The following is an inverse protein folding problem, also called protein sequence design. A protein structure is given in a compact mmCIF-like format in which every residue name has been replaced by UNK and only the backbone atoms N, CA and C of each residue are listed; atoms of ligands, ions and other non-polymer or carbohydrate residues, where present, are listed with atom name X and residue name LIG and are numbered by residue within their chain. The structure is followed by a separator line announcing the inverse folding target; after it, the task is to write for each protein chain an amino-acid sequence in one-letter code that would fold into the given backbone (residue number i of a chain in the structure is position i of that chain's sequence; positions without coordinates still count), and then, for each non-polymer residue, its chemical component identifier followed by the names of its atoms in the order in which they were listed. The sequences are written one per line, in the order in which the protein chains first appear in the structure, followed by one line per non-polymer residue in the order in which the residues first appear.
data_IF_199985905292
#
_entry.id   IF_199985905292
#
_cell.length_a   1.000
_cell.length_b   1.000
_cell.length_c   1.000
_cell.angle_alpha   90.00
_cell.angle_beta   90.00
_cell.angle_gamma   90.00
#
_symmetry.space_group_name_H-M   'P 1'
#
loop_
_entity.id
_entity.type
_entity.pdbx_description
1 polymer ?
#
# COMPACT_ATOMS: atom_id res chain seq x y z
N UNK A 1 55.30 58.01 24.43
CA UNK A 1 55.32 56.93 23.97
C UNK A 1 55.68 56.08 25.01
N UNK A 2 55.22 54.67 25.06
CA UNK A 2 54.58 54.01 24.03
C UNK A 2 53.06 52.88 25.31
N UNK A 3 52.20 52.78 24.65
CA UNK A 3 51.35 51.65 24.71
C UNK A 3 50.91 50.90 25.61
N UNK A 4 49.92 51.02 26.44
CA UNK A 4 48.91 50.36 27.84
C UNK A 4 48.74 49.15 26.46
N UNK A 5 48.68 47.96 26.83
CA UNK A 5 48.23 46.99 26.00
C UNK A 5 47.21 46.29 26.54
N UNK A 6 46.09 46.88 26.18
CA UNK A 6 44.60 46.38 26.38
C UNK A 6 44.77 44.53 25.97
N UNK A 7 44.32 43.74 26.93
CA UNK A 7 44.18 42.73 26.57
C UNK A 7 42.80 42.25 26.24
N UNK A 8 42.45 41.85 24.93
CA UNK A 8 41.10 41.52 24.86
C UNK A 8 40.81 40.27 25.83
N UNK A 9 39.98 39.89 26.21
CA UNK A 9 39.54 38.85 26.67
C UNK A 9 39.14 37.81 25.49
N UNK A 10 39.58 36.61 25.79
CA UNK A 10 39.27 35.59 24.75
C UNK A 10 37.81 35.28 24.81
N UNK A 11 37.23 35.43 23.16
CA UNK A 11 36.00 34.87 22.88
C UNK A 11 35.14 33.69 23.15
N UNK A 12 34.47 34.14 24.46
CA UNK A 12 33.78 32.96 25.15
C UNK A 12 32.57 32.21 23.90
N UNK A 13 33.16 32.44 22.71
CA UNK A 13 32.26 31.57 21.72
C UNK A 13 32.99 29.96 21.25
N UNK A 14 33.93 29.60 21.40
CA UNK A 14 34.67 28.43 21.15
C UNK A 14 34.46 27.27 22.19
N UNK A 15 33.56 27.54 23.35
CA UNK A 15 33.59 26.74 24.87
C UNK A 15 32.26 26.17 24.87
N UNK A 16 31.30 26.83 24.27
CA UNK A 16 29.91 26.24 24.48
C UNK A 16 29.71 25.39 23.37
N UNK A 17 29.35 23.86 23.20
CA UNK A 17 28.81 23.07 22.39
C UNK A 17 27.75 22.98 22.15
N UNK A 18 27.24 22.66 20.76
CA UNK A 18 26.17 22.84 20.29
C UNK A 18 24.95 21.75 20.90
N UNK A 19 23.81 22.29 21.19
CA UNK A 19 22.83 22.03 22.21
C UNK A 19 21.72 21.41 21.40
N UNK A 20 21.84 19.95 21.29
CA UNK A 20 20.61 19.25 20.29
C UNK A 20 19.59 19.17 20.92
N UNK A 21 19.51 19.00 21.94
CA UNK A 21 17.99 19.18 22.51
C UNK A 21 17.49 20.45 23.84
N UNK A 22 16.56 19.84 24.34
CA UNK A 22 15.93 20.93 25.32
C UNK A 22 16.52 20.64 26.54
N UNK A 23 16.69 19.20 26.90
CA UNK A 23 17.18 18.93 28.23
C UNK A 23 18.66 19.66 28.41
N UNK A 24 19.37 19.42 27.15
CA UNK A 24 20.60 20.44 27.53
C UNK A 24 20.76 21.35 27.47
N UNK A 25 19.96 22.58 26.74
CA UNK A 25 20.01 23.24 26.33
C UNK A 25 19.36 23.88 28.06
N UNK A 26 18.35 23.26 28.87
CA UNK A 26 17.50 23.42 30.09
C UNK A 26 19.09 23.24 31.09
N UNK A 27 19.83 22.05 31.31
CA UNK A 27 20.84 22.16 32.05
C UNK A 27 22.13 23.20 31.85
N UNK A 28 22.58 23.48 30.72
CA UNK A 28 23.22 24.41 30.09
C UNK A 28 23.20 25.91 30.62
N UNK A 29 21.43 26.26 30.61
CA UNK A 29 21.24 27.84 31.36
C UNK A 29 20.94 27.47 32.64
N UNK A 30 20.38 26.27 32.90
CA UNK A 30 20.23 26.51 35.01
C UNK A 30 21.49 26.94 35.38
N UNK A 31 22.64 26.67 34.96
CA UNK A 31 24.02 27.09 35.33
C UNK A 31 24.66 28.56 35.18
N UNK A 32 24.27 29.22 34.28
CA UNK A 32 24.60 30.43 33.29
C UNK A 32 24.37 31.99 34.37
N UNK A 33 24.60 33.05 34.24
CA UNK A 33 24.19 34.09 34.46
C UNK A 33 23.33 34.76 33.75
N UNK A 34 22.70 35.69 33.49
CA UNK A 34 21.91 36.54 32.49
C UNK A 34 22.85 37.22 31.14
N UNK A 35 24.29 37.40 31.47
CA UNK A 35 25.08 38.08 31.14
C UNK A 35 26.07 37.04 30.17
N UNK A 36 26.23 35.78 30.77
CA UNK A 36 26.57 34.68 29.55
C UNK A 36 25.78 34.27 28.80
N UNK A 37 24.33 33.77 29.37
CA UNK A 37 23.30 33.91 27.87
C UNK A 37 23.36 34.86 27.21
N UNK A 38 23.71 36.01 27.32
CA UNK A 38 23.62 36.92 26.02
C UNK A 38 24.84 36.80 25.01
N UNK A 39 25.79 36.04 25.89
CA UNK A 39 26.37 35.82 24.34
C UNK A 39 26.69 34.19 24.09
N UNK A 40 25.46 33.60 24.12
CA UNK A 40 25.32 32.17 23.54
C UNK A 40 24.86 32.82 22.17
N UNK A 41 25.96 32.43 21.31
CA UNK A 41 25.93 32.41 19.90
C UNK A 41 24.01 31.89 19.24
N UNK A 42 22.88 32.14 18.84
CA UNK A 42 22.17 31.51 18.52
C UNK A 42 21.62 30.77 17.31
N UNK A 43 22.90 30.18 16.72
CA UNK A 43 22.84 29.35 16.09
C UNK A 43 23.35 27.49 17.43
N UNK A 44 23.73 27.71 18.62
CA UNK A 44 23.98 26.77 19.11
C UNK A 44 22.67 25.99 19.95
N UNK A 45 21.80 26.82 19.96
CA UNK A 45 20.49 26.30 20.79
C UNK A 45 20.01 25.70 20.15
N UNK A 46 18.79 25.15 20.59
CA UNK A 46 17.63 23.96 20.37
C UNK A 46 16.16 24.86 19.13
N UNK A 47 16.08 24.62 18.14
CA UNK A 47 14.68 25.09 17.45
C UNK A 47 13.22 24.94 18.09
N UNK A 48 13.29 24.25 18.76
CA UNK A 48 11.92 24.22 19.45
C UNK A 48 11.85 23.96 21.18
N UNK A 49 11.97 25.51 21.29
CA UNK A 49 12.13 25.47 22.74
C UNK A 49 10.34 26.05 23.27
N UNK A 50 10.10 25.36 24.14
CA UNK A 50 8.62 25.50 24.51
C UNK A 50 8.72 26.87 25.39
N UNK A 51 7.28 27.91 25.52
CA UNK A 51 7.27 28.69 26.07
C UNK A 51 7.04 28.43 27.46
N UNK A 52 6.10 27.10 28.00
CA UNK A 52 5.85 27.04 28.79
C UNK A 52 7.53 26.48 29.82
N UNK A 53 8.32 26.30 29.12
CA UNK A 53 9.59 26.36 30.10
C UNK A 53 10.54 28.01 30.03
N UNK A 54 10.14 29.00 29.16
CA UNK A 54 10.48 30.18 29.47
C UNK A 54 9.79 31.15 30.45
N UNK A 55 8.65 30.82 30.60
CA UNK A 55 7.69 31.18 31.89
C UNK A 55 8.37 30.67 33.19
N UNK A 56 8.61 29.66 33.24
CA UNK A 56 8.78 28.79 34.41
C UNK A 56 10.43 29.41 35.02
N UNK A 57 10.86 30.48 34.19
CA UNK A 57 12.56 30.67 34.12
C UNK A 57 12.01 32.16 35.62
N UNK A 58 13.45 32.11 36.44
CA UNK A 58 13.39 33.43 36.78
C UNK A 58 13.44 34.56 36.40
N UNK A 59 13.12 35.86 36.92
CA UNK A 59 12.49 36.64 36.22
C UNK A 59 13.77 37.26 35.47
N UNK A 60 15.08 37.32 36.36
CA UNK A 60 16.27 38.26 35.86
C UNK A 60 16.62 37.07 34.87
N UNK A 61 16.88 35.87 34.49
CA UNK A 61 17.60 35.03 33.16
C UNK A 61 16.48 34.90 32.22
N UNK A 62 14.89 35.07 32.40
CA UNK A 62 13.94 35.08 31.47
C UNK A 62 13.71 36.26 30.28
N UNK A 63 14.57 37.33 30.72
CA UNK A 63 14.89 38.16 29.27
C UNK A 63 15.90 37.97 28.48
N UNK A 64 17.02 37.36 28.74
CA UNK A 64 18.01 36.82 28.12
C UNK A 64 17.56 35.77 27.47
N UNK A 65 17.27 35.22 28.14
CA UNK A 65 16.59 33.78 27.28
C UNK A 65 15.68 33.97 26.21
N UNK A 66 14.92 34.79 26.37
CA UNK A 66 13.82 35.62 25.24
C UNK A 66 13.83 35.73 24.43
N UNK A 67 15.57 37.09 24.42
CA UNK A 67 16.09 37.71 23.62
C UNK A 67 16.97 36.53 22.94
N UNK A 68 17.90 35.74 23.13
CA UNK A 68 18.54 35.22 22.72
C UNK A 68 17.46 34.03 21.71
N UNK A 69 16.06 33.43 22.37
CA UNK A 69 15.23 32.82 21.67
C UNK A 69 14.50 33.71 20.26
N UNK A 70 14.23 34.83 20.39
CA UNK A 70 14.03 35.44 19.58
C UNK A 70 14.78 36.27 18.15
N UNK A 71 16.62 36.43 18.81
CA UNK A 71 17.46 36.72 18.34
C UNK A 71 17.78 35.18 17.09
N UNK A 72 17.37 33.63 17.39
CA UNK A 72 17.68 32.79 16.41
C UNK A 72 16.25 32.76 15.81
N UNK A 73 15.50 32.68 16.32
CA UNK A 73 14.26 32.90 15.31
C UNK A 73 13.91 34.01 14.04
N UNK A 74 14.46 34.81 14.24
CA UNK A 74 14.58 36.02 13.69
C UNK A 74 16.13 35.74 12.69
N UNK A 75 17.11 35.01 12.77
CA UNK A 75 18.02 34.78 11.88
C UNK A 75 17.63 33.23 10.96
N UNK A 76 16.40 32.16 11.79
CA UNK A 76 16.01 31.66 11.11
C UNK A 76 14.99 31.47 9.92
N UNK A 77 13.84 33.26 10.35
CA UNK A 77 13.42 33.36 9.31
C UNK A 77 13.75 34.21 8.13
N UNK A 78 15.11 35.16 8.22
CA UNK A 78 15.94 35.45 7.33
C UNK A 78 16.65 34.41 6.47
N UNK A 79 16.80 33.62 6.85
CA UNK A 79 17.92 32.19 6.11
C UNK A 79 16.50 31.45 5.01
N UNK A 80 15.52 31.18 5.97
CA UNK A 80 13.91 31.25 5.45
C UNK A 80 13.75 31.96 3.64
N UNK A 81 14.20 33.62 4.03
CA UNK A 81 13.49 33.79 3.08
C UNK A 81 14.69 34.48 2.14
N UNK A 82 15.96 33.97 2.49
CA UNK A 82 16.84 33.54 1.60
C UNK A 82 16.81 32.45 0.61
N UNK A 83 16.38 31.50 1.42
CA UNK A 83 16.53 30.52 0.71
C UNK A 83 15.43 30.27 -0.15
N UNK A 84 14.05 30.53 0.04
CA UNK A 84 12.87 31.31 -1.02
C UNK A 84 13.19 31.85 -1.99
N UNK A 85 14.23 33.07 -1.74
CA UNK A 85 14.56 33.96 -2.92
C UNK A 85 15.25 33.59 -4.03
N UNK A 86 16.17 32.39 -3.09
CA UNK A 86 17.40 31.59 -4.21
C UNK A 86 17.19 30.56 -4.63
N UNK A 87 16.69 29.27 -3.84
CA UNK A 87 16.11 28.30 -4.14
C UNK A 87 14.50 28.11 -4.29
N UNK A 88 13.91 28.73 -4.23
CA UNK A 88 12.41 28.91 -4.42
C UNK A 88 11.55 28.27 -3.00
N UNK A 89 10.17 28.57 -3.26
CA UNK A 89 9.09 28.14 -2.35
C UNK A 89 9.52 27.01 -2.12
N UNK A 90 9.67 25.72 -2.70
CA UNK A 90 9.46 24.19 -3.12
C UNK A 90 10.50 23.95 -1.92
N UNK A 91 11.51 24.82 -1.82
CA UNK A 91 12.62 23.85 -1.08
C UNK A 91 12.23 24.27 0.28
N UNK A 92 11.68 25.30 0.57
CA UNK A 92 11.51 25.64 1.64
C UNK A 92 10.32 24.64 2.32
N UNK A 93 9.04 24.68 1.58
CA UNK A 93 8.50 23.54 2.24
C UNK A 93 8.72 22.08 2.10
N UNK A 94 9.95 21.66 1.32
CA UNK A 94 10.46 20.17 1.97
C UNK A 94 11.50 20.22 2.47
N UNK A 95 12.47 21.46 3.20
CA UNK A 95 12.81 21.18 4.48
C UNK A 95 12.15 21.12 5.84
N UNK A 96 10.71 21.92 5.32
CA UNK A 96 9.69 21.99 6.16
C UNK A 96 9.26 20.77 7.07
N UNK A 97 8.85 19.93 5.53
CA UNK A 97 8.59 18.70 5.76
C UNK A 97 9.97 17.96 6.48
N UNK A 98 11.17 17.83 6.16
CA UNK A 98 12.16 17.05 6.95
C UNK A 98 12.24 17.35 8.37
N UNK A 99 11.57 18.36 8.96
CA UNK A 99 11.47 18.44 10.24
C UNK A 99 9.96 17.94 10.68
N UNK A 100 9.02 17.89 10.47
CA UNK A 100 7.88 17.58 10.54
C UNK A 100 7.88 15.68 10.27
N UNK A 101 8.65 15.47 9.35
CA UNK A 101 8.57 13.93 8.97
C UNK A 101 9.22 13.01 10.65
N UNK A 102 8.51 11.85 11.24
CA UNK A 102 8.82 11.80 11.81
C UNK A 102 8.49 10.22 12.00
N UNK A 103 9.33 9.19 12.69
CA UNK A 103 9.17 7.24 12.76
C UNK A 103 7.82 7.82 13.75
N UNK A 104 7.27 8.58 14.47
CA UNK A 104 5.94 8.10 15.26
C UNK A 104 5.00 8.63 14.86
N UNK A 105 3.71 7.88 15.08
CA UNK A 105 2.49 8.09 14.80
C UNK A 105 1.74 7.10 14.00
N UNK A 106 1.72 7.31 13.02
CA UNK A 106 0.90 5.92 11.88
C UNK A 106 1.69 4.90 11.67
N UNK A 107 2.86 5.39 11.15
CA UNK A 107 4.21 4.76 10.67
C UNK A 107 4.24 3.33 11.64
N UNK A 108 4.16 4.05 13.12
CA UNK A 108 5.05 2.84 14.42
C UNK A 108 3.94 2.36 14.86
N UNK A 109 2.53 3.16 14.70
CA UNK A 109 0.90 2.27 14.38
C UNK A 109 0.78 0.69 13.47
N UNK A 110 1.22 0.75 12.47
CA UNK A 110 1.09 0.31 11.25
C UNK A 110 2.17 -0.85 11.95
N UNK A 111 3.73 -0.59 11.55
CA UNK A 111 4.66 -1.73 12.33
C UNK A 111 4.60 -2.51 13.18
N UNK A 112 3.64 -1.83 14.62
CA UNK A 112 3.10 -2.50 15.82
C UNK A 112 2.01 -3.91 15.21
N UNK A 113 1.43 -3.44 14.41
CA UNK A 113 0.30 -4.17 13.73
C UNK A 113 0.72 -4.94 12.88
N UNK A 114 1.98 -5.04 12.41
CA UNK A 114 1.95 -5.84 11.39
C UNK A 114 3.09 -6.65 12.18
N UNK A 115 3.88 -6.21 13.43
CA UNK A 115 4.45 -7.11 14.37
C UNK A 115 3.14 -8.54 14.77
N UNK A 116 2.34 -8.05 15.43
CA UNK A 116 1.18 -8.38 16.00
C UNK A 116 0.39 -9.81 15.26
N UNK A 117 0.59 -9.13 13.74
CA UNK A 117 0.06 -10.20 12.74
C UNK A 117 0.91 -11.21 12.56
N UNK A 118 2.19 -10.87 12.36
CA UNK A 118 3.39 -11.90 12.30
C UNK A 118 3.49 -12.93 13.79
N UNK A 119 3.06 -12.28 14.93
CA UNK A 119 3.09 -12.93 16.15
C UNK A 119 2.04 -14.45 16.03
N UNK A 120 0.69 -13.86 15.28
CA UNK A 120 -0.38 -14.59 15.27
C UNK A 120 0.24 -15.92 14.37
N UNK A 121 0.55 -15.63 13.69
CA UNK A 121 1.34 -16.43 12.22
C UNK A 121 2.39 -17.75 12.28
N UNK A 122 3.08 -17.21 13.60
CA UNK A 122 3.93 -17.85 14.06
C UNK A 122 3.61 -18.97 15.65
N UNK A 123 2.30 -18.57 16.35
CA UNK A 123 2.46 -18.84 17.55
C UNK A 123 1.79 -19.90 17.14
N UNK A 124 2.73 -21.58 17.44
CA UNK A 124 2.23 -22.69 17.15
C UNK A 124 1.20 -23.12 17.84
N UNK A 125 1.16 -22.01 19.33
CA UNK A 125 -0.26 -23.19 20.10
C UNK A 125 -1.36 -22.64 19.44
N UNK A 126 -1.64 -22.08 18.51
CA UNK A 126 -2.72 -22.32 18.04
C UNK A 126 -3.48 -22.85 16.40
N UNK A 127 -2.47 -23.81 16.46
CA UNK A 127 -2.57 -24.91 14.91
C UNK A 127 -3.60 -24.38 13.79
N UNK A 128 -3.61 -23.17 13.45
CA UNK A 128 -4.33 -22.22 13.06
C UNK A 128 -4.80 -22.91 11.42
N UNK A 129 -5.84 -23.31 10.94
CA UNK A 129 -5.85 -24.03 9.41
C UNK A 129 -5.72 -22.34 8.78
N UNK A 130 -4.92 -22.62 7.55
CA UNK A 130 -4.62 -21.70 6.88
C UNK A 130 -5.80 -20.68 6.34
N UNK A 131 -7.02 -21.50 6.07
CA UNK A 131 -8.50 -20.58 6.15
C UNK A 131 -8.11 -19.19 7.28
N UNK A 132 -8.09 -19.53 8.42
CA UNK A 132 -8.30 -18.69 9.57
C UNK A 132 -7.30 -17.50 9.60
N UNK A 133 -6.01 -18.41 9.28
CA UNK A 133 -5.08 -17.16 8.84
C UNK A 133 -5.77 -16.08 7.86
N UNK A 134 -6.12 -16.48 6.83
CA UNK A 134 -6.14 -15.68 5.80
C UNK A 134 -7.08 -15.06 5.94
N UNK A 135 -8.02 -15.08 6.82
CA UNK A 135 -9.51 -14.54 7.10
C UNK A 135 -9.06 -13.43 8.27
N UNK A 136 -8.18 -13.53 8.91
CA UNK A 136 -7.64 -12.46 10.08
C UNK A 136 -6.57 -11.43 9.15
N UNK A 137 -5.40 -11.89 8.08
CA UNK A 137 -4.82 -10.61 7.21
C UNK A 137 -6.36 -10.25 6.71
N UNK A 138 -7.23 -10.65 6.29
CA UNK A 138 -8.44 -9.63 5.80
C UNK A 138 -8.77 -8.75 6.45
N UNK A 139 -9.06 -8.86 7.57
CA UNK A 139 -10.06 -8.61 8.98
C UNK A 139 -8.95 -7.36 9.17
N UNK A 140 -7.73 -7.61 9.23
CA UNK A 140 -6.47 -6.96 9.63
C UNK A 140 -6.65 -6.09 7.95
N UNK A 141 -6.52 -6.07 7.23
CA UNK A 141 -5.91 -4.92 5.98
C UNK A 141 -7.38 -4.48 5.98
N UNK A 142 -8.90 -4.41 6.00
CA UNK A 142 -10.05 -3.82 6.13
C UNK A 142 -9.62 -3.08 7.16
N UNK A 143 -9.65 -3.30 8.70
CA UNK A 143 -9.32 -2.41 9.63
C UNK A 143 -8.32 -1.29 9.84
N UNK A 144 -7.25 -1.79 9.00
CA UNK A 144 -6.31 -0.76 8.82
C UNK A 144 -6.13 -0.27 7.39
N UNK A 145 -6.91 0.21 6.53
CA UNK A 145 -7.09 0.64 5.25
C UNK A 145 -6.72 2.39 5.61
N UNK A 146 -7.31 2.83 6.20
CA UNK A 146 -7.17 4.42 6.85
C UNK A 146 -5.82 4.52 7.32
N UNK A 147 -5.16 3.87 8.27
CA UNK A 147 -4.22 3.83 8.62
C UNK A 147 -2.93 3.90 7.29
N UNK A 148 -3.24 2.59 6.61
CA UNK A 148 -2.23 3.06 5.51
C UNK A 148 -2.29 3.86 4.29
N UNK A 149 -3.30 4.18 4.61
CA UNK A 149 -3.90 5.57 3.19
C UNK A 149 -2.74 6.78 4.12
N UNK A 150 -2.70 7.02 5.11
CA UNK A 150 -2.17 7.86 5.43
C UNK A 150 -0.66 7.71 5.75
N UNK A 151 -0.57 6.43 5.86
CA UNK A 151 1.24 6.00 6.10
C UNK A 151 2.13 6.33 4.45
N UNK A 152 0.76 6.24 3.39
CA UNK A 152 0.72 6.23 1.71
C UNK A 152 1.19 7.52 1.80
N UNK A 153 0.52 8.57 2.07
CA UNK A 153 0.13 9.82 1.79
C UNK A 153 1.66 10.73 2.25
N UNK A 154 2.23 9.85 4.04
CA UNK A 154 3.32 10.36 4.23
C UNK A 154 4.31 10.30 3.69
N UNK A 155 4.36 8.79 2.82
CA UNK A 155 5.25 8.46 1.69
C UNK A 155 5.41 9.55 0.46
N UNK A 156 4.37 9.58 0.12
CA UNK A 156 4.30 10.44 -0.74
C UNK A 156 4.98 11.89 -0.71
N UNK A 157 4.68 12.54 0.71
CA UNK A 157 4.68 13.79 0.76
C UNK A 157 6.42 14.09 0.87
N UNK A 158 7.06 12.81 1.35
CA UNK A 158 8.62 12.53 1.92
C UNK A 158 9.12 12.61 0.85
N UNK A 159 8.37 12.03 -0.57
CA UNK A 159 9.59 11.07 -1.60
C UNK A 159 9.38 12.65 -2.61
N UNK A 160 8.11 13.46 -2.55
CA UNK A 160 8.20 14.93 -3.25
C UNK A 160 9.21 15.74 -2.55
N UNK A 161 9.25 15.75 -1.18
CA UNK A 161 10.28 16.77 -0.56
C UNK A 161 11.80 16.33 -0.83
N UNK A 162 11.95 14.96 -1.06
CA UNK A 162 13.49 13.81 -1.31
C UNK A 162 13.83 14.87 -2.44
N UNK A 163 13.00 14.45 -3.67
CA UNK A 163 13.23 14.82 -5.19
C UNK A 163 13.70 16.65 -5.80
N UNK A 164 12.63 17.36 -4.38
CA UNK A 164 12.78 18.56 -4.40
C UNK A 164 14.39 18.83 -3.72
N UNK A 165 14.75 17.93 -2.48
CA UNK A 165 15.97 18.85 -2.27
C UNK A 165 17.03 17.77 -2.98
N UNK A 166 17.22 17.12 -3.07
CA UNK A 166 18.16 16.21 -4.30
C UNK A 166 18.62 16.88 -5.52
N UNK A 167 17.55 17.96 -6.03
CA UNK A 167 17.98 18.44 -7.13
C UNK A 167 18.62 19.89 -6.29
N UNK A 168 18.06 20.63 -5.98
CA UNK A 168 18.42 21.65 -5.01
C UNK A 168 20.01 21.50 -4.46
N UNK A 169 20.76 20.56 -3.90
CA UNK A 169 21.41 20.61 -2.96
C UNK A 169 23.07 20.21 -3.69
N UNK A 170 22.70 19.88 -5.36
CA UNK A 170 23.04 20.07 -6.48
C UNK A 170 23.82 21.50 -6.89
N UNK A 171 22.88 22.15 -6.75
CA UNK A 171 22.80 23.42 -7.58
C UNK A 171 23.70 24.50 -7.02
N UNK A 172 23.63 24.30 -4.80
CA UNK A 172 23.72 25.06 -4.17
C UNK A 172 24.38 24.81 -3.42
N UNK A 173 25.86 24.87 -3.33
CA UNK A 173 27.02 23.84 -1.94
C UNK A 173 26.88 24.68 -0.95
N UNK A 174 26.59 26.35 -0.83
CA UNK A 174 26.09 26.86 0.19
C UNK A 174 25.25 26.39 1.53
N UNK A 175 24.32 26.01 1.25
CA UNK A 175 23.41 25.69 2.02
C UNK A 175 23.47 23.65 1.97
N UNK A 176 24.68 23.19 1.48
CA UNK A 176 24.36 21.88 1.73
C UNK A 176 24.57 21.61 2.75
N UNK A 177 25.34 21.70 3.74
CA UNK A 177 25.00 21.31 5.62
C UNK A 177 23.85 21.69 5.54
N UNK A 178 22.35 22.51 5.37
CA UNK A 178 21.23 22.41 6.00
C UNK A 178 20.52 21.40 5.22
N UNK A 179 21.00 20.61 3.76
CA UNK A 179 20.14 20.71 2.37
C UNK A 179 20.40 18.50 2.86
N UNK A 180 21.43 18.67 2.82
CA UNK A 180 22.37 17.40 3.06
C UNK A 180 21.34 16.20 4.19
N UNK A 181 21.60 17.03 6.00
CA UNK A 181 20.92 16.35 6.78
C UNK A 181 19.25 15.99 6.80
N UNK A 182 18.39 16.91 5.92
CA UNK A 182 17.07 17.05 5.49
C UNK A 182 17.06 15.79 4.17
N UNK A 183 17.62 15.99 3.46
CA UNK A 183 17.37 15.22 2.45
C UNK A 183 17.79 13.16 2.77
N UNK A 184 18.32 13.46 3.64
CA UNK A 184 18.79 11.76 4.10
C UNK A 184 18.11 11.01 5.39
N UNK A 185 17.37 12.91 5.74
CA UNK A 185 15.77 12.16 6.76
C UNK A 185 15.01 12.13 6.65
N UNK A 186 14.77 12.46 5.10
CA UNK A 186 13.65 12.44 4.46
C UNK A 186 13.88 10.95 3.49
N UNK A 187 15.15 10.94 2.94
CA UNK A 187 15.11 9.45 2.70
C UNK A 187 14.91 8.43 3.52
N UNK A 188 15.42 8.18 5.00
CA UNK A 188 15.51 7.46 5.88
C UNK A 188 13.74 6.75 6.13
N UNK A 189 12.91 7.95 6.46
CA UNK A 189 11.74 8.22 6.38
C UNK A 189 10.73 7.59 4.97
N UNK A 190 11.02 7.83 4.02
CA UNK A 190 10.48 7.19 2.88
C UNK A 190 10.66 6.34 2.60
N UNK A 191 11.82 5.23 2.56
CA UNK A 191 12.26 4.28 2.49
C UNK A 191 11.72 3.06 3.90
N UNK A 192 11.64 3.76 4.83
CA UNK A 192 10.65 2.91 5.88
C UNK A 192 9.43 2.95 5.46
N UNK A 193 8.97 3.91 4.76
CA UNK A 193 7.30 4.06 5.18
C UNK A 193 6.82 3.08 3.54
N UNK A 194 7.94 3.17 2.66
CA UNK A 194 7.55 2.24 1.55
C UNK A 194 7.68 0.36 1.92
N UNK A 195 8.85 0.45 2.82
CA UNK A 195 8.83 -0.90 3.28
C UNK A 195 7.49 -1.19 4.40
N UNK A 196 7.00 -0.81 5.02
CA UNK A 196 6.05 -1.15 5.60
C UNK A 196 4.48 -1.05 4.85
N UNK A 197 4.39 -0.34 3.85
CA UNK A 197 3.32 -0.55 3.02
C UNK A 197 3.38 -1.52 1.92
N UNK A 198 4.77 -1.82 1.08
CA UNK A 198 5.03 -3.32 0.61
C UNK A 198 4.52 -4.55 1.49
N UNK A 199 4.91 -4.47 2.80
CA UNK A 199 4.63 -5.72 3.76
C UNK A 199 2.91 -5.74 3.70
N UNK A 200 2.59 -4.75 4.00
CA UNK A 200 1.04 -4.95 4.64
C UNK A 200 0.24 -5.02 3.25
N UNK A 201 0.83 -4.74 1.63
CA UNK A 201 -0.08 -5.21 0.40
C UNK A 201 0.62 -6.55 0.69
N UNK A 202 1.83 -7.01 0.75
CA UNK A 202 2.23 -8.58 0.48
C UNK A 202 1.14 -9.53 1.42
N UNK A 203 1.01 -9.33 2.69
CA UNK A 203 -0.41 -9.37 3.69
C UNK A 203 -1.43 -10.21 2.94
N UNK A 204 -2.16 -9.12 2.37
CA UNK A 204 -3.22 -8.37 2.03
C UNK A 204 -3.20 -9.45 0.60
N UNK A 205 -1.93 -9.78 -0.50
CA UNK A 205 -2.04 -10.34 -1.18
C UNK A 205 -2.16 -12.09 -1.17
N UNK A 206 -1.40 -11.83 0.30
CA UNK A 206 -1.58 -13.43 0.68
C UNK A 206 -2.51 -14.50 0.65
N UNK A 207 -3.13 -13.34 1.69
CA UNK A 207 -4.69 -13.94 2.30
C UNK A 207 -5.36 -13.94 1.06
N UNK A 208 -5.99 -12.85 -0.03
CA UNK A 208 -6.56 -13.19 -1.15
C UNK A 208 -5.75 -14.35 -2.20
N UNK A 209 -4.52 -14.51 -2.37
CA UNK A 209 -4.23 -15.72 -3.09
C UNK A 209 -4.51 -17.20 -2.31
N UNK A 210 -4.48 -17.11 -1.12
CA UNK A 210 -5.07 -18.59 -0.56
C UNK A 210 -6.37 -18.59 -0.66
N UNK A 211 -7.46 -17.56 -0.46
CA UNK A 211 -8.73 -17.13 -1.01
C UNK A 211 -9.23 -17.77 -2.32
N UNK A 212 -8.66 -17.04 -3.47
CA UNK A 212 -8.53 -17.47 -4.64
C UNK A 212 -8.17 -19.01 -5.42
N UNK A 213 -7.02 -20.02 -4.79
CA UNK A 213 -7.17 -20.27 -4.99
C UNK A 213 -7.63 -21.79 -4.07
N UNK A 214 -8.19 -21.27 -2.72
CA UNK A 214 -9.61 -22.62 -2.03
C UNK A 214 -10.35 -22.75 -3.11
N UNK A 215 -11.41 -21.67 -3.21
CA UNK A 215 -12.00 -21.31 -4.40
C UNK A 215 -12.16 -22.26 -5.68
N UNK A 216 -11.26 -21.60 -6.49
CA UNK A 216 -10.24 -22.53 -7.86
C UNK A 216 -10.43 -24.19 -7.57
N UNK A 217 -10.00 -24.61 -6.05
CA UNK A 217 -10.05 -26.01 -5.82
C UNK A 217 -11.50 -26.54 -5.74
N UNK A 218 -12.22 -25.66 -5.29
CA UNK A 218 -13.90 -26.05 -5.00
C UNK A 218 -14.14 -25.98 -6.21
N UNK A 219 -14.06 -25.32 -7.42
CA UNK A 219 -14.68 -25.11 -8.74
C UNK A 219 -14.06 -25.88 -9.33
N UNK A 220 -12.92 -26.76 -9.30
CA UNK A 220 -11.83 -27.60 -10.15
C UNK A 220 -12.90 -29.14 -9.60
N UNK A 221 -13.10 -29.42 -7.57
CA UNK A 221 -13.89 -30.96 -7.25
C UNK A 221 -15.28 -30.32 -8.03
N UNK A 222 -15.95 -29.31 -7.97
CA UNK A 222 -17.28 -29.26 -8.53
C UNK A 222 -17.16 -29.60 -10.27
N UNK A 223 -16.39 -29.37 -11.05
CA UNK A 223 -16.38 -29.56 -12.19
C UNK A 223 -16.08 -30.92 -12.64
N UNK A 224 -15.33 -31.91 -11.58
CA UNK A 224 -15.40 -33.45 -11.45
C UNK A 224 -16.17 -34.05 -11.35
N UNK A 225 -16.95 -33.75 -10.41
CA UNK A 225 -18.48 -34.41 -9.57
C UNK A 225 -19.81 -33.97 -10.56
N UNK A 226 -19.65 -32.97 -11.68
CA UNK A 226 -20.60 -32.59 -12.52
C UNK A 226 -20.15 -33.60 -13.99
N UNK A 227 -19.32 -33.76 -13.97
CA UNK A 227 -18.86 -34.64 -15.32
C UNK A 227 -18.92 -35.79 -14.51
N UNK A 228 -18.76 -36.13 -13.83
CA UNK A 228 -19.17 -37.57 -13.23
C UNK A 228 -20.50 -38.53 -13.03
N UNK A 229 -21.31 -37.24 -12.79
CA UNK A 229 -23.10 -37.26 -12.90
C UNK A 229 -23.15 -37.10 -14.63
N UNK A 230 -22.49 -36.51 -15.40
CA UNK A 230 -23.24 -36.59 -16.84
C UNK A 230 -22.92 -37.74 -17.33
N UNK A 231 -21.68 -37.94 -17.35
CA UNK A 231 -21.29 -39.39 -17.56
C UNK A 231 -22.23 -40.82 -17.33
N UNK A 232 -22.65 -40.51 -16.00
CA UNK A 232 -23.86 -41.75 -15.98
C UNK A 232 -25.16 -41.13 -16.06
N UNK A 233 -25.66 -39.78 -16.35
CA UNK A 233 -26.64 -39.62 -17.05
C UNK A 233 -26.69 -40.08 -18.57
N UNK A 234 -25.81 -39.71 -19.14
CA UNK A 234 -25.63 -40.48 -20.38
C UNK A 234 -25.56 -41.54 -20.73
N UNK A 235 -25.16 -42.60 -19.89
CA UNK A 235 -25.36 -44.32 -19.74
C UNK A 235 -26.18 -44.44 -19.36
N UNK A 236 -27.29 -44.27 -18.21
CA UNK A 236 -28.97 -43.94 -17.55
C UNK A 236 -29.76 -43.68 -19.04
N UNK A 237 -29.42 -42.63 -20.02
CA UNK A 237 -29.87 -42.21 -20.98
C UNK A 237 -29.80 -43.37 -22.03
N UNK A 238 -28.89 -43.95 -22.26
CA UNK A 238 -28.08 -44.94 -23.37
C UNK A 238 -29.48 -46.44 -22.63
N UNK A 239 -29.54 -46.95 -21.67
CA UNK A 239 -30.68 -47.63 -21.00
C UNK A 239 -31.75 -47.57 -21.40
N UNK A 240 -31.99 -46.55 -20.94
CA UNK A 240 -33.27 -45.93 -20.97
C UNK A 240 -34.05 -46.07 -22.73
N UNK A 241 -33.44 -45.71 -23.66
CA UNK A 241 -33.38 -46.00 -24.81
C UNK A 241 -33.38 -47.43 -25.09
N UNK A 242 -32.17 -48.10 -24.62
CA UNK A 242 -32.37 -50.01 -24.90
C UNK A 242 -33.22 -50.43 -24.50
N UNK A 243 -33.90 -50.07 -22.89
CA UNK A 243 -35.27 -50.39 -22.44
C UNK A 243 -36.34 -50.11 -23.40
N UNK A 244 -36.63 -49.02 -24.21
CA UNK A 244 -37.79 -48.61 -24.59
C UNK A 244 -37.95 -49.44 -26.14
N UNK A 245 -36.68 -49.77 -26.37
CA UNK A 245 -36.55 -50.95 -27.70
C UNK A 245 -36.78 -52.34 -26.89
N UNK A 246 -36.96 -52.77 -26.38
CA UNK A 246 -37.33 -53.96 -25.53
C UNK A 246 -38.65 -54.44 -25.58
N UNK A 247 -38.82 -53.02 -24.62
CA UNK A 247 -40.10 -53.13 -24.27
C UNK A 247 -41.73 -53.11 -25.82
N UNK A 248 -40.87 -53.07 -26.70
CA UNK A 248 -41.73 -53.19 -28.03
C UNK A 248 -41.67 -54.50 -28.67
N UNK A 249 -41.15 -55.48 -28.12
CA UNK A 249 -40.72 -56.99 -28.41
C UNK A 249 -41.09 -57.74 -27.19
N UNK A 250 -41.68 -57.63 -25.96
CA UNK A 250 -42.19 -58.32 -24.99
C UNK A 250 -43.05 -57.99 -23.84
N UNK A 251 -44.20 -58.77 -23.61
CA UNK A 251 -45.47 -58.86 -23.27
C UNK A 251 -45.34 -58.17 -21.47
N UNK A 252 -44.00 -58.07 -20.69
CA UNK A 252 -43.83 -57.50 -19.32
C UNK A 252 -43.82 -55.86 -19.45
N UNK A 253 -44.78 -55.35 -19.65
CA UNK A 253 -45.29 -53.94 -19.81
C UNK A 253 -44.91 -52.90 -18.03
N UNK A 254 -45.44 -53.71 -17.54
CA UNK A 254 -45.73 -53.40 -15.70
C UNK A 254 -44.07 -53.03 -15.49
N UNK A 255 -43.21 -54.19 -15.25
CA UNK A 255 -41.44 -54.13 -14.82
C UNK A 255 -40.73 -53.14 -15.21
N UNK A 256 -41.23 -53.14 -16.70
CA UNK A 256 -40.07 -52.67 -17.66
C UNK A 256 -40.76 -50.65 -17.33
N UNK A 257 -42.05 -50.30 -17.51
CA UNK A 257 -42.56 -49.14 -16.93
C UNK A 257 -41.72 -48.36 -15.62
N UNK A 258 -41.80 -49.79 -14.47
CA UNK A 258 -41.32 -49.23 -12.98
C UNK A 258 -39.86 -49.09 -13.23
N UNK A 259 -38.99 -49.93 -13.98
CA UNK A 259 -37.46 -49.56 -14.37
C UNK A 259 -37.13 -48.43 -14.77
N UNK A 260 -38.10 -47.61 -16.13
CA UNK A 260 -38.11 -46.98 -16.55
C UNK A 260 -38.04 -45.42 -15.58
N UNK A 261 -39.18 -45.49 -15.00
CA UNK A 261 -39.48 -44.66 -13.67
C UNK A 261 -38.82 -44.19 -12.63
N UNK A 262 -37.91 -45.77 -12.59
CA UNK A 262 -36.64 -45.30 -11.69
C UNK A 262 -35.69 -44.55 -12.18
N UNK A 263 -34.93 -44.80 -13.51
CA UNK A 263 -34.20 -44.31 -14.59
C UNK A 263 -33.99 -43.10 -15.09
N UNK A 264 -35.32 -42.72 -14.79
CA UNK A 264 -36.06 -41.11 -14.93
C UNK A 264 -35.80 -40.07 -13.83
N UNK A 265 -36.13 -40.68 -12.32
CA UNK A 265 -35.68 -40.28 -11.40
C UNK A 265 -34.80 -40.02 -11.13
N UNK A 266 -33.67 -41.05 -11.48
CA UNK A 266 -32.20 -40.99 -11.15
C UNK A 266 -31.44 -39.91 -11.91
N UNK A 267 -31.78 -39.79 -13.24
CA UNK A 267 -31.54 -38.92 -13.96
C UNK A 267 -32.27 -37.26 -13.59
N UNK A 268 -33.32 -37.44 -13.46
CA UNK A 268 -33.75 -36.16 -12.85
C UNK A 268 -33.34 -35.65 -11.36
N UNK A 269 -32.56 -36.25 -10.44
CA UNK A 269 -31.97 -36.38 -9.07
C UNK A 269 -30.88 -35.70 -9.88
N UNK A 270 -29.90 -36.11 -10.43
CA UNK A 270 -28.65 -35.83 -11.04
C UNK A 270 -28.39 -34.40 -11.71
N UNK A 271 -29.27 -34.69 -12.49
CA UNK A 271 -29.61 -33.18 -13.51
C UNK A 271 -30.37 -32.06 -12.43
N UNK A 272 -30.41 -32.20 -10.86
CA UNK A 272 -30.80 -31.44 -10.19
C UNK A 272 -29.66 -31.21 -8.86
N UNK A 273 -28.70 -32.20 -8.89
CA UNK A 273 -27.96 -32.10 -8.47
C UNK A 273 -26.49 -31.16 -8.72
N UNK A 274 -26.78 -31.80 -10.23
CA UNK A 274 -25.70 -30.73 -10.87
C UNK A 274 -25.56 -28.98 -10.74
N UNK A 275 -27.08 -28.68 -11.02
CA UNK A 275 -27.66 -27.65 -10.64
C UNK A 275 -27.51 -26.60 -9.86
N UNK A 276 -28.00 -27.74 -8.19
CA UNK A 276 -27.61 -27.27 -6.60
C UNK A 276 -26.18 -26.93 -6.62
N UNK A 277 -25.27 -27.57 -6.73
CA UNK A 277 -23.49 -28.38 -6.62
C UNK A 277 -22.58 -26.74 -7.08
N UNK A 278 -23.40 -25.82 -7.27
CA UNK A 278 -22.54 -24.22 -8.13
C UNK A 278 -21.83 -23.78 -7.10
N UNK A 279 -20.26 -23.60 -7.26
CA UNK A 279 -19.70 -22.36 -6.38
C UNK A 279 -19.49 -21.81 -6.72
N UNK A 280 -20.60 -20.32 -6.31
CA UNK A 280 -20.52 -19.24 -7.04
C UNK A 280 -19.53 -18.22 -6.57
N UNK A 281 -19.30 -17.11 -7.36
CA UNK A 281 -18.15 -16.29 -7.65
C UNK A 281 -18.92 -15.02 -7.69
N UNK A 282 -18.43 -14.41 -6.52
CA UNK A 282 -19.01 -12.98 -6.25
C UNK A 282 -17.97 -11.80 -7.08
N UNK A 283 -18.76 -10.92 -6.93
CA UNK A 283 -18.42 -9.80 -7.83
C UNK A 283 -17.81 -8.77 -6.64
N UNK A 284 -18.44 -8.86 -5.52
CA UNK A 284 -17.57 -8.41 -4.34
C UNK A 284 -15.98 -8.82 -4.12
N UNK A 285 -16.16 -10.45 -4.50
CA UNK A 285 -14.82 -11.15 -4.11
C UNK A 285 -13.79 -10.50 -5.14
N UNK A 286 -14.44 -10.35 -6.73
CA UNK A 286 -13.24 -10.13 -7.41
C UNK A 286 -12.89 -8.91 -7.63
N UNK A 287 -13.50 -8.02 -7.21
CA UNK A 287 -12.60 -6.39 -6.92
C UNK A 287 -12.06 -6.53 -5.64
N UNK A 288 -12.20 -6.95 -5.05
CA UNK A 288 -11.23 -7.21 -3.70
C UNK A 288 -9.74 -7.67 -4.05
N UNK A 289 -10.06 -8.84 -4.73
CA UNK A 289 -8.96 -9.70 -5.17
C UNK A 289 -8.19 -8.78 -6.67
N UNK A 290 -8.80 -8.34 -7.22
CA UNK A 290 -8.42 -7.63 -8.16
C UNK A 290 -7.63 -6.17 -7.32
N UNK A 291 -8.08 -5.19 -6.10
CA UNK A 291 -7.28 -4.84 -5.79
C UNK A 291 -6.24 -5.04 -4.81
N UNK A 292 -6.23 -6.58 -4.47
CA UNK A 292 -5.19 -6.78 -3.67
C UNK A 292 -3.91 -7.11 -4.12
N UNK A 293 -4.17 -7.32 -5.79
CA UNK A 293 -3.33 -7.78 -6.82
C UNK A 293 -2.24 -6.05 -7.41
N UNK A 294 -3.08 -5.16 -7.31
CA UNK A 294 -2.82 -3.70 -8.02
C UNK A 294 -2.65 -3.11 -7.54
N UNK A 295 -2.56 -3.32 -5.96
CA UNK A 295 -1.90 -2.09 -4.44
C UNK A 295 -0.40 -3.33 -4.47
N UNK A 296 -0.55 -4.18 -4.10
CA UNK A 296 0.79 -5.20 -4.41
C UNK A 296 1.74 -4.40 -5.47
N UNK A 297 1.05 -4.81 -6.61
CA UNK A 297 1.88 -4.37 -7.54
C UNK A 297 2.46 -3.03 -7.76
N UNK A 298 1.74 -2.17 -7.34
CA UNK A 298 2.48 -0.63 -7.08
C UNK A 298 3.46 -0.47 -6.12
N UNK A 299 3.41 -1.17 -4.99
CA UNK A 299 4.51 -1.31 -3.80
C UNK A 299 5.27 -2.64 -3.49
N UNK A 300 5.79 -3.09 -5.14
CA UNK A 300 6.62 -4.19 -5.14
C UNK A 300 8.03 -4.16 -4.05
N UNK A 301 8.19 -4.68 -2.98
CA UNK A 301 9.70 -5.19 -2.47
C UNK A 301 10.02 -5.81 -3.57
N UNK A 302 11.69 -5.68 -3.52
CA UNK A 302 12.22 -6.61 -3.76
C UNK A 302 12.26 -7.84 -3.73
N UNK A 303 11.71 -8.46 -3.43
CA UNK A 303 11.88 -9.84 -2.52
C UNK A 303 11.25 -11.35 -3.80
N UNK A 304 12.07 -11.99 -4.27
CA UNK A 304 11.44 -13.35 -5.30
C UNK A 304 10.23 -13.68 -5.13
N UNK A 305 9.92 -13.99 -3.36
CA UNK A 305 8.50 -14.84 -3.35
C UNK A 305 7.29 -14.02 -3.74
N UNK A 306 7.39 -12.72 -3.44
CA UNK A 306 5.83 -11.26 -3.38
C UNK A 306 6.03 -11.70 -4.57
N UNK A 307 7.01 -11.52 -6.25
CA UNK A 307 6.79 -11.82 -7.32
C UNK A 307 6.22 -13.22 -7.46
N UNK A 308 6.52 -14.57 -7.13
CA UNK A 308 5.93 -15.46 -7.68
C UNK A 308 4.53 -15.78 -7.37
N UNK A 309 4.33 -15.19 -5.63
CA UNK A 309 2.89 -14.84 -5.40
C UNK A 309 1.91 -14.33 -6.26
N UNK A 310 2.48 -13.17 -6.78
CA UNK A 310 2.01 -12.24 -6.91
C UNK A 310 1.46 -12.70 -8.80
N UNK A 311 2.19 -13.33 -9.46
CA UNK A 311 1.90 -14.39 -10.68
C UNK A 311 1.12 -15.35 -10.67
N UNK A 312 0.97 -15.50 -9.67
CA UNK A 312 -0.03 -16.81 -9.13
C UNK A 312 -1.43 -16.17 -8.69
N UNK A 313 -1.52 -15.29 -8.00
CA UNK A 313 -2.57 -14.09 -7.76
C UNK A 313 -3.47 -14.36 -9.14
N UNK A 314 -2.53 -13.16 -10.33
CA UNK A 314 -2.99 -12.58 -11.36
C UNK A 314 -3.47 -14.26 -12.05
N UNK A 315 -2.97 -15.21 -12.35
CA UNK A 315 -3.57 -16.38 -13.24
C UNK A 315 -5.03 -16.97 -12.02
N UNK A 316 -4.60 -16.93 -10.91
CA UNK A 316 -5.78 -17.32 -10.66
C UNK A 316 -7.05 -16.63 -10.85
N UNK A 317 -7.03 -14.64 -10.49
CA UNK A 317 -7.99 -14.36 -10.53
C UNK A 317 -8.29 -14.35 -12.54
N UNK A 318 -7.45 -14.54 -13.18
CA UNK A 318 -8.21 -14.32 -14.54
C UNK A 318 -8.91 -15.58 -14.93
N UNK A 319 -8.66 -16.92 -14.20
CA UNK A 319 -9.58 -17.89 -14.22
C UNK A 319 -10.74 -18.14 -13.55
N UNK A 320 -10.63 -17.17 -12.28
CA UNK A 320 -11.90 -16.70 -11.63
C UNK A 320 -12.90 -16.19 -12.34
N UNK A 321 -12.33 -14.94 -13.09
CA UNK A 321 -13.26 -14.05 -13.96
C UNK A 321 -13.72 -14.60 -15.10
N UNK A 322 -12.87 -15.44 -15.90
CA UNK A 322 -13.30 -16.15 -16.73
C UNK A 322 -14.84 -16.83 -16.63
N UNK A 323 -14.36 -17.54 -14.93
CA UNK A 323 -15.64 -18.37 -14.54
C UNK A 323 -17.06 -17.97 -13.93
N UNK A 324 -16.55 -17.06 -14.09
CA UNK A 324 -18.02 -15.25 -13.36
C UNK A 324 -18.41 -15.30 -14.50
N UNK A 325 -17.91 -14.55 -15.65
CA UNK A 325 -18.07 -14.57 -16.99
C UNK A 325 -19.24 -15.95 -17.48
N UNK A 326 -18.56 -17.04 -17.82
CA UNK A 326 -19.45 -17.77 -17.94
C UNK A 326 -20.64 -18.42 -17.10
N UNK A 327 -20.25 -18.05 -15.86
CA UNK A 327 -21.89 -18.67 -14.92
C UNK A 327 -22.90 -17.43 -15.09
N UNK A 328 -22.47 -16.31 -15.55
CA UNK A 328 -23.39 -15.41 -15.55
C UNK A 328 -24.06 -15.51 -16.89
N UNK A 329 -23.51 -15.63 -18.17
CA UNK A 329 -23.94 -16.05 -19.30
C UNK A 329 -24.69 -17.65 -19.30
N UNK A 330 -24.64 -18.37 -18.58
CA UNK A 330 -25.17 -19.79 -18.34
C UNK A 330 -26.46 -19.27 -17.45
N UNK A 331 -26.35 -18.32 -16.81
CA UNK A 331 -27.60 -17.95 -15.84
C UNK A 331 -28.57 -17.61 -16.59
N UNK A 332 -27.95 -16.58 -17.71
CA UNK A 332 -29.06 -15.61 -18.17
C UNK A 332 -29.80 -16.58 -19.25
N UNK A 333 -28.97 -17.43 -19.89
CA UNK A 333 -29.75 -18.51 -20.98
C UNK A 333 -30.85 -19.74 -20.13
N UNK A 334 -29.97 -20.17 -19.05
CA UNK A 334 -31.11 -21.09 -18.07
C UNK A 334 -32.47 -20.06 -17.96
N UNK A 335 -32.27 -18.14 -18.02
CA UNK A 335 -33.39 -17.71 -17.27
C UNK A 335 -34.29 -17.81 -18.64
N UNK A 336 -33.81 -17.42 -19.90
CA UNK A 336 -34.49 -17.55 -21.09
C UNK A 336 -35.46 -18.68 -21.10
N UNK A 337 -34.59 -19.83 -21.08
CA UNK A 337 -35.24 -20.90 -21.30
C UNK A 337 -35.98 -21.32 -20.17
N UNK A 338 -36.58 -20.69 -19.16
CA UNK A 338 -37.46 -20.85 -18.29
C UNK A 338 -38.40 -20.41 -18.16
N UNK A 339 -40.07 -21.19 -18.85
CA UNK A 339 -40.88 -20.48 -19.39
C UNK A 339 -41.83 -20.60 -17.97
N UNK A 340 -41.07 -21.15 -16.64
CA UNK A 340 -41.99 -20.76 -15.26
C UNK A 340 -41.53 -19.79 -14.22
N UNK A 341 -40.68 -19.05 -14.78
CA UNK A 341 -40.31 -17.55 -13.94
C UNK A 341 -41.52 -17.06 -13.10
N UNK A 342 -41.07 -16.91 -12.08
CA UNK A 342 -41.95 -15.89 -11.25
C UNK A 342 -41.89 -14.17 -11.34
N UNK A 343 -40.84 -14.08 -11.53
CA UNK A 343 -40.43 -12.75 -11.75
C UNK A 343 -40.03 -12.41 -13.41
N UNK A 344 -40.23 -11.09 -14.12
CA UNK A 344 -39.85 -10.57 -15.19
C UNK A 344 -38.37 -11.26 -15.79
N UNK A 345 -38.56 -12.32 -16.77
CA UNK A 345 -37.19 -12.86 -17.42
C UNK A 345 -36.05 -11.77 -17.98
N UNK A 346 -37.19 -11.07 -18.30
CA UNK A 346 -35.99 -9.88 -19.33
C UNK A 346 -35.14 -8.90 -18.48
N UNK A 347 -35.97 -8.81 -17.20
CA UNK A 347 -34.96 -7.45 -16.10
C UNK A 347 -34.30 -8.89 -15.25
N UNK A 348 -34.69 -9.90 -14.83
CA UNK A 348 -33.25 -10.50 -14.27
C UNK A 348 -32.26 -11.02 -15.62
N UNK A 349 -32.33 -10.98 -16.60
CA UNK A 349 -31.19 -10.98 -17.54
C UNK A 349 -30.38 -10.23 -17.69
N UNK A 350 -31.20 -8.51 -17.91
CA UNK A 350 -30.75 -7.56 -17.64
C UNK A 350 -29.64 -7.25 -16.55
N UNK A 351 -29.88 -7.58 -15.34
CA UNK A 351 -29.25 -7.58 -14.53
C UNK A 351 -28.11 -8.23 -13.98
N UNK A 352 -28.42 -9.50 -14.67
CA UNK A 352 -26.95 -10.80 -14.69
C UNK A 352 -26.38 -10.32 -15.61
N UNK A 353 -26.46 -9.45 -17.23
CA UNK A 353 -25.39 -8.79 -17.74
C UNK A 353 -25.01 -7.59 -17.21
N UNK A 354 -25.62 -6.60 -16.63
CA UNK A 354 -25.47 -5.36 -15.62
C UNK A 354 -24.21 -6.08 -15.19
N UNK A 355 -24.20 -6.97 -13.99
CA UNK A 355 -23.31 -7.25 -13.13
C UNK A 355 -21.88 -7.61 -13.72
N UNK A 356 -21.75 -8.78 -14.48
CA UNK A 356 -20.95 -8.54 -15.44
C UNK A 356 -20.13 -7.45 -16.24
N UNK A 357 -20.88 -6.48 -16.52
CA UNK A 357 -20.55 -5.44 -17.18
C UNK A 357 -19.59 -4.56 -16.25
N UNK A 358 -20.44 -4.44 -15.31
CA UNK A 358 -19.99 -3.70 -13.75
C UNK A 358 -18.42 -4.21 -13.60
N UNK A 359 -18.46 -5.53 -13.30
CA UNK A 359 -17.02 -6.25 -13.26
C UNK A 359 -16.10 -5.59 -14.18
N UNK A 360 -16.44 -5.95 -15.67
CA UNK A 360 -15.11 -6.01 -16.68
C UNK A 360 -14.92 -4.47 -16.75
N UNK A 361 -15.78 -3.60 -16.72
CA UNK A 361 -15.74 -2.00 -16.43
C UNK A 361 -14.69 -1.28 -15.13
N UNK A 362 -14.77 -2.03 -13.93
CA UNK A 362 -14.24 -1.83 -12.86
C UNK A 362 -12.52 -2.76 -13.23
N UNK A 363 -12.51 -4.00 -13.97
CA UNK A 363 -11.09 -4.44 -14.04
C UNK A 363 -10.07 -3.09 -15.23
N UNK A 364 -11.01 -2.69 -16.00
CA UNK A 364 -10.58 -1.63 -17.04
C UNK A 364 -10.24 -0.54 -16.37
N UNK A 365 -11.05 0.02 -15.74
CA UNK A 365 -10.75 0.84 -14.54
C UNK A 365 -9.35 1.15 -13.93
N UNK A 366 -9.00 -0.05 -13.35
CA UNK A 366 -8.17 -0.48 -12.49
C UNK A 366 -7.01 -0.41 -13.17
N UNK A 367 -6.89 -1.48 -14.61
CA UNK A 367 -5.62 -1.06 -15.65
C UNK A 367 -5.13 0.04 -15.92
N UNK A 368 -6.26 0.88 -16.39
CA UNK A 368 -5.98 2.54 -16.57
C UNK A 368 -5.43 3.32 -15.45
N UNK A 369 -5.47 2.95 -14.27
CA UNK A 369 -5.19 3.79 -13.40
C UNK A 369 -3.85 3.45 -13.35
N UNK A 370 -3.81 2.19 -13.16
CA UNK A 370 -2.20 1.33 -12.77
C UNK A 370 -1.19 2.07 -14.14
N UNK A 371 -1.65 2.32 -15.59
CA UNK A 371 -0.90 2.03 -15.98
C UNK A 371 -0.75 3.92 -16.04
N UNK A 372 -1.35 4.88 -16.03
CA UNK A 372 -1.29 6.23 -15.73
C UNK A 372 -0.32 6.24 -14.94
N UNK A 373 -0.37 5.57 -13.41
CA UNK A 373 0.63 6.08 -12.23
C UNK A 373 1.73 5.63 -12.84
N UNK A 374 2.22 4.20 -13.28
CA UNK A 374 3.40 3.58 -14.00
C UNK A 374 4.29 4.71 -14.99
N UNK A 375 3.57 4.86 -15.68
CA UNK A 375 3.86 6.35 -17.01
C UNK A 375 4.19 7.47 -16.25
N UNK A 376 3.39 7.76 -15.20
CA UNK A 376 4.16 8.72 -14.30
C UNK A 376 5.48 8.75 -13.71
N UNK A 377 5.76 7.74 -12.84
CA UNK A 377 6.65 7.15 -12.35
C UNK A 377 7.68 6.64 -13.05
N UNK A 378 7.56 6.11 -14.28
CA UNK A 378 8.62 6.34 -15.54
C UNK A 378 8.98 7.58 -16.19
N UNK A 379 8.13 8.51 -16.22
CA UNK A 379 8.50 9.97 -16.94
C UNK A 379 9.51 10.51 -15.71
N UNK A 380 9.09 10.56 -14.40
CA UNK A 380 10.06 11.03 -13.16
C UNK A 380 11.16 10.47 -13.57
N UNK A 381 11.18 8.99 -13.64
CA UNK A 381 12.84 8.58 -13.88
C UNK A 381 13.33 8.93 -14.66
N UNK A 382 12.52 9.02 -16.05
CA UNK A 382 13.66 9.53 -17.26
C UNK A 382 14.39 10.71 -17.09
N UNK A 383 13.30 11.93 -16.77
CA UNK A 383 13.74 13.00 -16.07
C UNK A 383 14.69 13.12 -15.00
N UNK A 384 14.95 12.22 -14.31
CA UNK A 384 16.00 12.44 -13.51
C UNK A 384 17.12 11.36 -13.78
N UNK A 385 16.94 10.83 -14.97
CA UNK A 385 18.14 9.79 -15.61
C UNK A 385 18.59 11.08 -16.27
N UNK A 386 18.00 12.07 -16.87
CA UNK A 386 18.19 13.54 -18.10
C UNK A 386 18.78 14.23 -17.05
N UNK A 387 18.68 14.69 -16.11
CA UNK A 387 19.47 15.58 -15.25
C UNK A 387 20.36 14.89 -14.67
N UNK A 388 20.83 13.94 -13.97
CA UNK A 388 22.24 12.96 -13.58
C UNK A 388 23.30 12.97 -14.87
N UNK A 389 22.58 12.61 -16.01
CA UNK A 389 23.77 12.46 -17.45
C UNK A 389 24.02 14.02 -17.54
N UNK A 390 23.09 14.93 -17.41
CA UNK A 390 23.22 16.66 -18.04
C UNK A 390 24.57 17.09 -16.35
N UNK A 391 24.20 16.39 -15.28
CA UNK A 391 25.17 17.07 -14.85
C UNK A 391 26.75 16.21 -14.53
N UNK A 392 26.70 14.65 -15.18
CA UNK A 392 27.79 14.31 -15.26
C UNK A 392 28.75 14.78 -16.35
N UNK A 393 27.78 15.35 -17.74
CA UNK A 393 28.95 15.99 -18.81
C UNK A 393 28.73 16.99 -18.21
N UNK A 394 28.46 17.97 -17.24
CA UNK A 394 28.44 19.09 -16.86
C UNK A 394 30.42 19.17 -16.20
N UNK A 395 30.35 17.93 -15.09
CA UNK A 395 31.23 17.75 -14.66
C UNK A 395 32.71 17.32 -15.15
N UNK A 396 32.18 16.34 -16.53
CA UNK A 396 33.62 15.87 -17.61
C UNK A 396 34.27 17.26 -18.46
N UNK A 397 32.90 18.02 -18.75
CA UNK A 397 33.31 19.60 -19.64
C UNK A 397 33.97 20.57 -18.39
N UNK A 398 33.65 20.47 -17.00
CA UNK A 398 34.43 21.04 -16.24
C UNK A 398 36.17 20.91 -16.07
N UNK A 399 36.03 19.38 -15.90
CA UNK A 399 37.38 18.64 -15.95
C UNK A 399 38.06 18.47 -17.20
N UNK A 400 37.62 18.73 -18.41
CA UNK A 400 38.42 18.83 -19.57
C UNK A 400 39.17 20.65 -20.09
N UNK A 401 38.90 21.32 -19.52
CA UNK A 401 39.45 22.93 -18.92
C UNK A 401 40.52 22.98 -17.66
N UNK A 402 40.65 21.76 -17.43
CA UNK A 402 41.86 21.53 -16.06
C UNK A 402 42.76 20.69 -16.75
N UNK A 403 42.86 20.39 -18.02
CA UNK A 403 43.76 20.02 -18.48
C UNK A 403 45.03 20.58 -19.29
#
# INVERSE_FOLDING_TARGET
MASDKTTIPPNADDTIPEMRGIEEFRKVIADMSPAEIEMINPEKIPENIPSKFITKLPAETRKSVEDLVFSRNMRMIKLRQKIKSELGQETVAALDTSKHVSINGSINQIKNKLLDLKKIKQSKHYNLSNTIIAQKQIEFAMMNEKLIAEVRQEHAQASVALHTLKSKAIQNPAYSKLILPAHEKLRQHATISHQLISVFYLERLLACHYLMAKKLAAISKQDREDRADAEKIDQLNKELLASQSRVKRTFLRGKAQETREAIQKEISALSSKIKSNEVPVSDTDLTMWLDAVVDYSLYKNRKLRGHMILNKARNNLLQLLLRYCQNQETSALNIAKNPFLRANPEKVIQFTLKSEQFVLDYFNAKRIEVTTLLSLTAKERSNDLAEIENHILQHLKRNKHLR
#
